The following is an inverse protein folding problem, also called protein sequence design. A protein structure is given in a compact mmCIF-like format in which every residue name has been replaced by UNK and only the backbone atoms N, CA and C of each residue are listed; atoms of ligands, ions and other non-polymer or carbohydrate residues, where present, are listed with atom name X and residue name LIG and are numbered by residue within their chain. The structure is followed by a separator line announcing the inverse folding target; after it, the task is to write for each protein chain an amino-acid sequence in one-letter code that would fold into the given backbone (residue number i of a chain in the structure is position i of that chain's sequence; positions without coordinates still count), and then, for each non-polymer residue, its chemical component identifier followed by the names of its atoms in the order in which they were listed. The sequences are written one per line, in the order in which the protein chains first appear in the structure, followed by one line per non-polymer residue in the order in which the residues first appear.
data_IF_306619337526
#
_entry.id   IF_306619337526
#
_cell.length_a   1.000
_cell.length_b   1.000
_cell.length_c   1.000
_cell.angle_alpha   90.00
_cell.angle_beta   90.00
_cell.angle_gamma   90.00
#
_symmetry.space_group_name_H-M   'P 1'
#
loop_
_entity.id
_entity.type
_entity.pdbx_description
1 polymer ?
#
# COMPACT_ATOMS: atom_id res chain seq x y z
N UNK A 1 13.44 -30.71 49.47
CA UNK A 1 14.04 -31.45 49.35
C UNK A 1 14.07 -31.03 48.01
N UNK A 2 14.73 -30.95 46.77
CA UNK A 2 16.13 -31.30 47.05
C UNK A 2 16.61 -32.54 46.70
N UNK A 3 16.44 -32.07 44.87
CA UNK A 3 16.72 -33.50 43.88
C UNK A 3 17.70 -32.59 42.78
N UNK A 4 18.87 -32.88 43.40
CA UNK A 4 19.94 -32.95 42.16
C UNK A 4 20.11 -33.86 41.28
N UNK A 5 19.71 -32.98 39.58
CA UNK A 5 20.41 -34.60 38.72
C UNK A 5 21.68 -33.98 38.02
N UNK A 6 22.26 -34.44 38.33
CA UNK A 6 23.78 -34.46 38.24
C UNK A 6 24.36 -34.90 36.57
N UNK A 7 24.73 -33.87 35.98
CA UNK A 7 25.57 -34.32 34.35
C UNK A 7 26.01 -35.41 34.46
N UNK A 8 25.49 -36.23 33.57
CA UNK A 8 27.17 -37.16 33.43
C UNK A 8 27.35 -37.15 32.19
N UNK A 9 28.88 -36.77 32.20
CA UNK A 9 29.60 -37.24 30.82
C UNK A 9 30.09 -38.25 30.53
N UNK A 10 29.38 -38.41 28.96
CA UNK A 10 29.96 -39.72 28.24
C UNK A 10 30.88 -39.04 27.44
N UNK A 11 32.12 -39.67 27.32
CA UNK A 11 33.18 -39.33 26.41
C UNK A 11 33.55 -40.32 25.66
N UNK A 12 33.01 -40.03 24.07
CA UNK A 12 33.38 -40.95 23.05
C UNK A 12 34.48 -40.01 22.17
N UNK A 13 36.07 -40.87 22.54
CA UNK A 13 36.75 -39.93 21.74
C UNK A 13 37.06 -39.99 19.86
N UNK A 14 36.79 -39.03 19.38
CA UNK A 14 36.90 -39.07 17.89
C UNK A 14 38.16 -38.32 17.32
N UNK A 15 39.13 -38.87 16.90
CA UNK A 15 40.69 -38.27 16.89
C UNK A 15 40.48 -37.46 15.56
N UNK A 16 40.05 -35.93 16.21
CA UNK A 16 40.62 -34.59 15.17
C UNK A 16 39.92 -33.40 15.99
N UNK A 17 41.17 -33.09 17.06
CA UNK A 17 40.99 -32.20 17.49
C UNK A 17 39.98 -30.50 17.28
N UNK A 18 39.34 -30.24 18.40
CA UNK A 18 38.58 -29.38 18.29
C UNK A 18 37.08 -29.50 19.52
N UNK A 19 37.74 -29.08 20.21
CA UNK A 19 36.81 -28.78 21.90
C UNK A 19 35.79 -27.93 21.68
N UNK A 20 34.11 -28.39 21.25
CA UNK A 20 33.31 -27.65 21.24
C UNK A 20 32.09 -27.92 22.55
N UNK A 21 32.02 -26.92 23.63
CA UNK A 21 31.27 -27.02 24.63
C UNK A 21 29.96 -26.43 24.22
N UNK A 22 29.25 -27.19 24.08
CA UNK A 22 27.64 -27.35 23.42
C UNK A 22 27.22 -26.65 25.25
N UNK A 23 27.05 -25.63 25.40
CA UNK A 23 25.39 -25.10 26.40
C UNK A 23 24.58 -24.92 25.46
N UNK A 24 23.41 -25.59 26.28
CA UNK A 24 22.37 -24.98 25.54
C UNK A 24 21.72 -23.86 26.36
N UNK A 25 21.56 -22.51 25.79
CA UNK A 25 21.17 -21.03 26.60
C UNK A 25 19.74 -21.47 25.85
N UNK A 26 18.48 -21.34 26.64
CA UNK A 26 17.53 -21.75 26.13
C UNK A 26 16.58 -20.06 26.44
N UNK A 27 17.29 -19.09 25.54
CA UNK A 27 16.85 -17.72 25.31
C UNK A 27 17.21 -16.79 24.42
N UNK A 28 16.58 -17.03 23.02
CA UNK A 28 16.45 -16.07 22.16
C UNK A 28 16.63 -16.46 20.66
N UNK A 29 15.32 -16.31 20.25
CA UNK A 29 14.77 -16.82 19.16
C UNK A 29 15.28 -15.21 17.94
N UNK A 30 16.74 -15.49 17.17
CA UNK A 30 17.04 -14.47 16.52
C UNK A 30 16.45 -15.43 15.61
N UNK A 31 15.52 -14.73 14.38
CA UNK A 31 14.82 -15.51 13.30
C UNK A 31 16.03 -15.80 12.10
N UNK A 32 15.90 -16.81 11.94
CA UNK A 32 16.58 -17.43 10.81
C UNK A 32 16.82 -17.19 9.48
N UNK A 33 16.59 -15.83 9.25
CA UNK A 33 17.09 -15.17 7.94
C UNK A 33 18.58 -14.86 7.98
N UNK A 34 18.88 -15.57 6.89
CA UNK A 34 20.41 -15.01 6.29
C UNK A 34 21.62 -15.58 7.18
N UNK A 35 21.86 -16.51 7.75
CA UNK A 35 22.93 -17.29 8.63
C UNK A 35 23.92 -17.90 7.68
N UNK A 36 23.25 -18.55 6.71
CA UNK A 36 24.11 -19.34 5.87
C UNK A 36 23.89 -19.13 4.24
N UNK A 37 23.32 -17.85 4.20
CA UNK A 37 23.23 -17.54 2.51
C UNK A 37 23.65 -15.85 2.00
N UNK A 38 24.90 -15.73 2.74
CA UNK A 38 25.28 -14.45 1.87
C UNK A 38 27.12 -14.87 1.82
N UNK A 39 27.62 -15.68 1.12
CA UNK A 39 28.98 -14.69 0.78
C UNK A 39 28.92 -13.87 -0.32
N UNK A 40 28.64 -12.72 0.29
CA UNK A 40 28.05 -11.48 -0.91
C UNK A 40 29.51 -11.32 -1.97
N UNK A 41 28.82 -11.31 -3.23
CA UNK A 41 29.55 -10.92 -4.51
C UNK A 41 31.03 -9.45 -4.09
N UNK A 42 32.07 -9.73 -3.43
CA UNK A 42 33.23 -8.72 -3.57
C UNK A 42 32.70 -7.54 -4.32
N UNK A 43 32.54 -6.09 -3.72
CA UNK A 43 32.21 -5.42 -4.29
C UNK A 43 33.17 -5.04 -4.97
N UNK A 44 33.97 -5.01 -6.13
CA UNK A 44 34.69 -4.55 -7.00
C UNK A 44 34.46 -4.02 -8.30
N UNK A 45 33.78 -2.90 -8.16
CA UNK A 45 33.15 -1.96 -9.50
C UNK A 45 34.61 -1.07 -9.90
N UNK A 46 35.40 -1.85 -10.71
CA UNK A 46 36.43 -1.07 -11.49
C UNK A 46 36.07 -0.06 -12.05
N UNK A 47 36.53 1.37 -11.90
CA UNK A 47 35.64 2.50 -12.67
C UNK A 47 36.73 2.79 -13.66
N UNK A 48 36.66 1.82 -14.96
CA UNK A 48 37.54 1.90 -16.02
C UNK A 48 36.76 1.45 -16.94
N UNK A 49 36.00 2.98 -17.60
CA UNK A 49 35.13 2.40 -18.94
C UNK A 49 34.45 3.78 -19.35
N UNK A 50 34.88 4.57 -18.54
CA UNK A 50 34.15 6.41 -18.72
C UNK A 50 34.97 7.34 -19.60
N UNK A 51 34.81 6.83 -20.70
CA UNK A 51 35.91 7.48 -22.05
C UNK A 51 34.70 8.59 -22.72
N UNK A 52 35.56 9.67 -22.06
CA UNK A 52 34.51 11.15 -22.60
C UNK A 52 34.67 11.17 -23.76
N UNK A 53 33.08 10.92 -24.43
CA UNK A 53 32.48 11.48 -26.15
C UNK A 53 32.48 12.87 -25.59
N UNK A 54 33.01 13.80 -26.90
CA UNK A 54 33.35 15.29 -27.22
C UNK A 54 31.89 15.70 -27.80
N UNK A 55 31.25 16.24 -27.11
CA UNK A 55 29.82 16.96 -27.32
C UNK A 55 30.36 18.00 -28.33
N UNK A 56 30.32 17.67 -29.38
CA UNK A 56 30.03 19.37 -30.64
C UNK A 56 29.25 20.56 -29.93
N UNK A 57 30.20 21.30 -30.39
CA UNK A 57 29.47 22.16 -29.88
C UNK A 57 28.25 23.07 -30.48
N UNK A 58 27.32 23.12 -28.74
CA UNK A 58 26.28 24.04 -29.43
C UNK A 58 25.82 25.11 -27.79
N UNK A 59 25.38 26.15 -28.44
CA UNK A 59 25.87 27.59 -27.60
C UNK A 59 24.80 27.30 -26.22
N UNK A 60 25.69 27.44 -25.15
CA UNK A 60 25.00 27.69 -23.45
C UNK A 60 24.07 29.08 -23.95
N UNK A 61 22.88 28.36 -23.01
CA UNK A 61 21.36 29.00 -22.79
C UNK A 61 21.79 29.02 -20.78
N UNK A 62 21.21 29.62 -20.47
CA UNK A 62 21.03 30.24 -19.03
C UNK A 62 20.79 29.04 -18.10
N UNK A 63 21.91 28.78 -17.30
CA UNK A 63 21.85 27.68 -16.20
C UNK A 63 20.49 27.64 -15.55
N UNK A 64 19.17 27.12 -16.13
CA UNK A 64 18.34 26.54 -15.51
C UNK A 64 18.80 25.55 -14.23
N UNK A 65 18.23 26.49 -12.85
CA UNK A 65 17.91 25.10 -12.28
C UNK A 65 17.77 23.55 -12.48
N UNK A 66 18.51 22.52 -12.23
CA UNK A 66 18.17 21.35 -13.11
C UNK A 66 17.11 20.80 -12.14
N UNK A 67 15.90 20.88 -11.75
CA UNK A 67 14.58 20.86 -11.39
C UNK A 67 13.84 20.80 -12.30
N UNK A 68 13.46 19.54 -13.72
CA UNK A 68 12.66 19.86 -14.37
C UNK A 68 11.41 20.17 -14.17
N UNK A 69 10.86 21.12 -13.96
CA UNK A 69 9.55 21.81 -13.96
C UNK A 69 8.62 20.35 -14.73
N UNK A 70 7.84 19.93 -14.06
CA UNK A 70 6.77 18.41 -14.32
C UNK A 70 6.13 18.90 -16.06
N UNK A 71 6.66 19.07 -16.96
CA UNK A 71 6.48 19.10 -18.22
C UNK A 71 6.33 17.49 -18.46
N UNK A 72 5.35 17.03 -19.54
CA UNK A 72 5.31 15.93 -20.06
C UNK A 72 6.47 15.35 -21.03
N UNK A 73 6.36 13.86 -20.71
CA UNK A 73 7.59 13.16 -21.46
C UNK A 73 7.58 13.41 -23.08
N UNK A 74 8.65 13.75 -23.42
CA UNK A 74 8.84 13.53 -24.92
C UNK A 74 8.12 12.87 -25.25
N UNK A 75 7.26 12.91 -26.81
CA UNK A 75 6.50 11.42 -27.48
C UNK A 75 7.93 10.84 -27.50
N UNK A 76 7.66 9.47 -27.81
CA UNK A 76 8.89 8.30 -28.07
C UNK A 76 9.57 8.61 -29.20
N UNK A 77 9.03 9.16 -30.29
CA UNK A 77 9.67 9.80 -31.45
C UNK A 77 11.00 10.58 -31.21
N UNK A 78 10.54 11.30 -30.27
CA UNK A 78 11.53 12.23 -29.76
C UNK A 78 12.29 12.48 -28.78
N UNK A 79 12.64 11.38 -28.13
CA UNK A 79 13.45 10.99 -27.41
C UNK A 79 14.60 10.58 -27.70
N UNK A 80 15.98 11.00 -27.31
CA UNK A 80 17.10 10.71 -27.31
C UNK A 80 17.59 9.13 -26.66
N UNK A 81 17.84 8.51 -26.70
CA UNK A 81 17.99 6.76 -26.50
C UNK A 81 20.11 6.74 -25.91
N UNK A 82 19.74 6.22 -25.25
CA UNK A 82 20.80 5.79 -24.80
C UNK A 82 20.82 4.41 -24.25
N UNK A 83 22.32 3.36 -24.87
CA UNK A 83 22.35 1.71 -24.91
C UNK A 83 23.12 1.73 -23.37
N UNK A 84 22.58 0.90 -22.78
CA UNK A 84 23.13 0.57 -21.45
C UNK A 84 23.74 -0.99 -22.08
N UNK A 85 25.07 -1.06 -21.42
CA UNK A 85 25.95 -2.15 -21.66
C UNK A 85 24.78 -3.52 -20.98
N UNK A 86 25.30 -4.40 -21.97
CA UNK A 86 24.66 -5.43 -21.13
C UNK A 86 25.35 -6.55 -19.98
N UNK A 87 24.60 -7.13 -19.04
CA UNK A 87 24.99 -7.51 -18.14
C UNK A 87 24.61 -8.87 -17.68
N UNK A 88 24.90 -9.51 -16.88
CA UNK A 88 24.65 -10.99 -15.98
C UNK A 88 23.97 -10.49 -14.83
N UNK A 89 23.34 -10.85 -14.34
CA UNK A 89 22.48 -10.76 -13.53
C UNK A 89 22.70 -11.76 -12.19
N UNK A 90 23.51 -11.21 -10.90
CA UNK A 90 23.36 -12.94 -9.88
C UNK A 90 22.21 -12.76 -9.33
N UNK A 91 21.94 -13.88 -9.53
CA UNK A 91 20.27 -14.49 -8.65
C UNK A 91 20.82 -14.50 -7.34
N UNK A 92 19.73 -14.00 -6.90
CA UNK A 92 19.45 -13.73 -5.55
C UNK A 92 19.54 -14.52 -4.56
N UNK A 93 18.05 -15.59 -5.29
CA UNK A 93 16.82 -16.55 -4.76
C UNK A 93 16.39 -17.22 -5.78
N UNK A 94 15.94 -18.52 -5.09
CA UNK A 94 15.38 -19.59 -6.38
C UNK A 94 14.60 -20.26 -5.32
N UNK A 95 13.17 -20.01 -5.32
CA UNK A 95 12.19 -20.24 -4.75
C UNK A 95 10.90 -20.95 -5.58
N UNK A 96 10.05 -21.33 -4.61
CA UNK A 96 8.60 -22.21 -5.07
C UNK A 96 7.63 -21.13 -5.75
N UNK A 97 7.26 -20.01 -4.14
CA UNK A 97 6.63 -18.67 -4.69
C UNK A 97 7.20 -17.33 -4.69
N UNK A 98 7.21 -16.64 -5.50
CA UNK A 98 7.60 -15.41 -5.18
C UNK A 98 6.47 -14.45 -5.14
N UNK A 99 6.14 -13.48 -3.63
CA UNK A 99 4.95 -12.61 -3.88
C UNK A 99 5.67 -11.43 -3.93
N UNK A 100 5.67 -10.46 -5.19
CA UNK A 100 6.12 -8.91 -5.89
C UNK A 100 5.00 -8.13 -5.05
N UNK A 101 4.83 -7.13 -3.78
CA UNK A 101 4.04 -6.24 -3.25
C UNK A 101 3.79 -6.68 -1.68
N UNK A 102 4.24 -6.10 -0.84
CA UNK A 102 3.73 -6.41 0.62
C UNK A 102 2.50 -5.43 0.75
N UNK A 103 1.60 -5.32 -0.06
CA UNK A 103 0.29 -4.99 0.33
C UNK A 103 -0.57 -5.82 0.73
N UNK A 104 -2.22 -5.60 1.03
CA UNK A 104 -2.66 -6.44 2.34
C UNK A 104 -2.38 -8.11 0.93
N UNK A 105 -2.94 -7.87 -0.17
CA UNK A 105 -3.10 -8.98 -0.98
C UNK A 105 -1.62 -9.83 -1.04
N UNK A 106 -0.97 -9.05 -0.94
CA UNK A 106 0.50 -9.85 -1.09
C UNK A 106 0.98 -10.03 0.65
N UNK A 107 0.56 -9.86 1.43
CA UNK A 107 1.09 -10.44 3.12
C UNK A 107 0.19 -11.74 3.07
N UNK A 108 -1.24 -11.68 2.68
CA UNK A 108 -2.42 -12.82 2.12
C UNK A 108 -1.27 -13.73 1.46
N UNK A 109 -1.25 -13.76 0.43
CA UNK A 109 -0.47 -14.41 -0.59
C UNK A 109 0.37 -15.11 -0.14
N UNK A 110 1.14 -14.71 0.90
CA UNK A 110 2.99 -15.04 1.24
C UNK A 110 2.52 -15.99 2.66
N UNK A 111 2.13 -15.48 3.44
CA UNK A 111 1.26 -16.15 4.29
C UNK A 111 0.58 -17.60 3.55
N UNK A 112 -0.14 -17.52 3.17
CA UNK A 112 -0.80 -18.61 3.11
C UNK A 112 -0.16 -19.42 1.94
N UNK A 113 1.18 -18.83 1.18
CA UNK A 113 1.88 -20.12 0.85
C UNK A 113 3.09 -20.73 1.29
N UNK A 114 2.97 -19.82 2.24
CA UNK A 114 4.17 -20.39 3.31
C UNK A 114 3.82 -21.15 4.20
N UNK A 115 2.08 -21.02 4.56
CA UNK A 115 1.54 -22.04 5.43
C UNK A 115 1.19 -23.20 4.23
N UNK A 116 0.93 -23.29 3.37
CA UNK A 116 0.69 -24.19 2.91
C UNK A 116 2.17 -25.60 2.09
N UNK A 117 3.33 -24.78 2.77
CA UNK A 117 4.60 -25.76 2.62
C UNK A 117 5.65 -24.97 1.38
N UNK A 118 5.44 -24.09 0.83
CA UNK A 118 6.21 -23.49 0.25
C UNK A 118 7.37 -22.89 -0.08
N UNK A 119 8.64 -23.08 -0.19
CA UNK A 119 9.62 -21.99 -0.10
C UNK A 119 9.04 -20.82 -0.74
N UNK A 120 8.95 -19.98 0.33
CA UNK A 120 8.28 -18.53 -0.33
C UNK A 120 9.33 -17.02 -0.35
N UNK A 121 9.16 -16.38 -0.99
CA UNK A 121 9.70 -15.08 -0.83
C UNK A 121 8.67 -13.90 -0.61
N UNK A 122 8.43 -13.03 -0.02
CA UNK A 122 7.66 -11.50 -0.50
C UNK A 122 8.73 -10.72 -0.19
N UNK A 123 8.60 -9.84 -1.80
CA UNK A 123 9.38 -8.52 -1.88
C UNK A 123 8.32 -7.55 -1.71
N UNK A 124 8.83 -6.18 -1.31
CA UNK A 124 8.03 -4.81 -0.75
C UNK A 124 9.28 -4.14 -0.97
N UNK A 125 8.26 -2.89 -2.10
CA UNK A 125 10.01 -1.62 -2.38
C UNK A 125 9.89 -0.30 -1.18
N UNK A 126 8.65 -0.78 0.01
CA UNK A 126 8.61 0.04 1.16
C UNK A 126 9.87 -0.73 2.02
N UNK A 127 10.08 0.30 3.51
CA UNK A 127 10.53 -0.64 4.51
C UNK A 127 9.35 -1.12 5.62
N UNK A 128 8.51 -1.39 4.56
CA UNK A 128 7.44 -1.75 6.49
C UNK A 128 6.35 -2.42 5.13
N UNK A 129 5.63 -3.39 5.49
CA UNK A 129 3.88 -4.07 4.56
C UNK A 129 3.08 -2.99 5.46
N UNK A 130 2.35 -3.81 4.56
CA UNK A 130 0.73 -2.95 4.30
C UNK A 130 0.10 -2.44 2.80
N UNK A 131 1.06 -1.75 2.54
CA UNK A 131 0.77 -0.74 0.80
C UNK A 131 -0.06 0.70 1.40
N UNK A 132 -1.49 0.38 0.41
CA UNK A 132 -2.28 1.13 0.84
C UNK A 132 -2.93 1.11 2.06
N UNK A 133 -2.69 0.30 3.04
CA UNK A 133 -3.28 0.19 4.49
C UNK A 133 -2.54 1.40 4.71
N UNK A 134 -1.12 1.02 4.82
CA UNK A 134 -0.15 1.81 5.87
C UNK A 134 0.07 2.95 5.18
N UNK A 135 0.87 3.18 4.24
CA UNK A 135 1.39 4.45 3.54
C UNK A 135 0.77 4.97 2.46
N UNK A 136 -0.39 4.21 2.03
CA UNK A 136 -1.86 4.99 1.81
C UNK A 136 -2.64 5.40 2.71
N UNK A 137 -2.57 5.24 3.77
CA UNK A 137 -3.57 5.18 5.24
C UNK A 137 -5.12 4.56 4.34
N UNK A 138 -5.72 4.14 4.21
CA UNK A 138 -6.67 3.66 3.33
C UNK A 138 -7.25 2.71 4.48
N UNK A 139 -7.84 3.64 5.33
CA UNK A 139 -8.69 3.34 6.69
C UNK A 139 -10.07 4.03 5.67
N UNK A 140 -10.85 2.80 6.65
CA UNK A 140 -11.07 2.01 7.40
C UNK A 140 -11.04 0.48 6.78
N UNK A 141 -10.90 -0.46 7.50
CA UNK A 141 -11.30 -2.04 6.57
C UNK A 141 -12.50 -2.90 6.61
N UNK A 142 -12.78 -2.29 5.26
CA UNK A 142 -13.94 -2.84 4.65
C UNK A 142 -14.79 -4.86 4.83
N UNK A 143 -13.38 -5.56 4.91
CA UNK A 143 -13.42 -6.81 4.81
C UNK A 143 -13.92 -7.00 6.15
N UNK A 144 -13.63 -6.01 7.26
CA UNK A 144 -13.79 -6.63 8.64
C UNK A 144 -13.82 -8.12 9.32
N UNK A 145 -14.60 -8.34 9.54
CA UNK A 145 -14.41 -9.84 10.23
C UNK A 145 -15.31 -10.45 9.49
N UNK A 146 -15.61 -10.52 7.46
CA UNK A 146 -16.47 -10.99 6.80
C UNK A 146 -15.84 -11.65 6.48
N UNK A 147 -14.23 -12.31 6.49
CA UNK A 147 -13.73 -12.62 5.96
C UNK A 147 -12.45 -13.63 6.84
N UNK A 148 -12.25 -15.09 6.96
CA UNK A 148 -11.76 -16.07 7.68
C UNK A 148 -9.80 -15.95 7.46
N UNK A 149 -9.26 -16.99 7.96
CA UNK A 149 -8.21 -17.19 6.90
C UNK A 149 -7.27 -15.77 7.83
N UNK A 150 -5.91 -15.46 7.13
CA UNK A 150 -5.45 -14.30 7.29
C UNK A 150 -6.17 -13.46 7.78
N UNK A 151 -7.44 -12.86 6.99
CA UNK A 151 -7.66 -11.65 7.30
C UNK A 151 -8.11 -11.70 8.81
N UNK A 152 -8.68 -12.91 9.76
CA UNK A 152 -9.13 -13.05 10.57
C UNK A 152 -7.70 -13.29 11.98
N UNK A 153 -6.47 -13.91 10.99
CA UNK A 153 -5.08 -13.48 12.34
C UNK A 153 -4.19 -11.94 12.44
N UNK A 154 -5.13 -11.69 11.45
CA UNK A 154 -4.91 -10.00 11.03
C UNK A 154 -5.41 -9.22 12.23
N UNK A 155 -6.72 -9.45 12.05
CA UNK A 155 -7.62 -8.45 13.00
C UNK A 155 -7.48 -9.50 14.39
N UNK A 156 -7.61 -10.22 14.75
CA UNK A 156 -7.86 -10.91 16.03
C UNK A 156 -6.21 -10.40 16.94
N UNK A 157 -5.18 -10.44 15.81
CA UNK A 157 -3.74 -9.89 16.50
C UNK A 157 -3.62 -8.37 16.70
N UNK A 158 -4.29 -7.53 15.63
CA UNK A 158 -4.48 -5.72 15.72
C UNK A 158 -5.27 -6.22 17.32
N UNK A 159 -6.32 -6.20 17.19
CA UNK A 159 -7.33 -6.54 18.26
C UNK A 159 -6.50 -6.69 19.83
N UNK A 160 -6.18 -7.84 19.88
CA UNK A 160 -5.20 -7.97 20.79
C UNK A 160 -3.49 -6.92 21.30
N UNK A 161 -3.74 -5.88 20.68
CA UNK A 161 -2.61 -4.69 20.55
C UNK A 161 -3.40 -3.81 20.92
N UNK A 162 -4.66 -3.25 20.74
CA UNK A 162 -5.64 -2.52 21.38
C UNK A 162 -5.75 -1.76 19.67
N UNK A 163 -5.51 -2.34 18.75
CA UNK A 163 -4.96 -1.03 17.27
C UNK A 163 -6.37 -1.63 16.43
N UNK A 164 -7.57 -2.11 16.72
CA UNK A 164 -8.52 -2.11 16.21
C UNK A 164 -9.69 -1.63 16.49
N UNK A 165 -10.31 -0.98 15.75
CA UNK A 165 -11.85 -0.16 16.13
C UNK A 165 -11.81 1.32 16.84
N UNK A 166 -12.20 2.28 16.13
CA UNK A 166 -12.32 3.55 16.73
C UNK A 166 -13.82 4.20 16.99
N UNK A 167 -13.64 4.82 18.24
CA UNK A 167 -15.01 5.95 18.13
C UNK A 167 -15.78 6.60 16.69
N UNK A 168 -16.64 6.28 16.30
CA UNK A 168 -17.58 6.83 15.04
C UNK A 168 -17.17 5.66 13.90
N UNK A 169 -16.23 4.63 14.37
CA UNK A 169 -15.65 3.71 13.22
C UNK A 169 -15.13 2.95 13.95
N UNK A 170 -15.71 1.60 13.69
CA UNK A 170 -15.48 -0.03 14.58
C UNK A 170 -14.66 -0.36 13.75
N UNK A 171 -14.32 -0.49 12.24
CA UNK A 171 -13.36 -0.87 11.48
C UNK A 171 -12.17 -0.37 10.83
N UNK A 172 -11.93 0.79 11.61
CA UNK A 172 -10.67 0.80 11.41
C UNK A 172 -9.84 0.54 12.58
N UNK A 173 -8.61 0.85 11.94
CA UNK A 173 -7.40 0.19 12.55
C UNK A 173 -5.87 0.91 12.40
N UNK A 174 -5.13 0.74 13.48
CA UNK A 174 -3.57 1.83 13.62
C UNK A 174 -3.30 1.01 12.53
N UNK A 175 -2.47 1.87 11.54
CA UNK A 175 -1.31 1.77 10.71
C UNK A 175 -0.25 1.71 11.04
N UNK A 176 0.13 1.83 12.06
CA UNK A 176 1.42 1.52 12.67
C UNK A 176 2.21 0.05 13.10
N UNK A 177 0.83 -0.60 14.08
CA UNK A 177 0.43 -1.46 14.28
C UNK A 177 0.36 -2.80 13.25
N UNK A 178 -0.57 -1.88 12.22
CA UNK A 178 -0.70 -2.92 10.65
C UNK A 178 0.82 -3.58 10.57
N UNK A 179 1.90 -2.64 10.07
CA UNK A 179 2.93 -2.78 9.69
C UNK A 179 3.45 -3.74 10.78
N UNK A 180 3.83 -3.64 12.14
CA UNK A 180 4.33 -4.76 12.64
C UNK A 180 3.47 -6.34 13.06
N UNK A 181 2.29 -5.99 12.77
CA UNK A 181 1.29 -7.01 12.94
C UNK A 181 1.53 -8.06 11.89
N UNK A 182 1.39 -7.23 10.47
CA UNK A 182 1.34 -7.50 9.20
C UNK A 182 3.28 -8.91 9.21
N UNK A 183 4.29 -7.72 9.26
CA UNK A 183 5.16 -8.27 9.43
C UNK A 183 5.96 -9.91 10.26
N UNK A 184 5.25 -9.60 11.55
CA UNK A 184 4.95 -10.83 12.20
C UNK A 184 4.11 -12.10 12.02
N UNK A 185 3.01 -11.96 11.42
CA UNK A 185 2.35 -12.76 10.52
C UNK A 185 3.18 -13.21 9.03
N UNK A 186 4.07 -12.59 8.61
CA UNK A 186 4.88 -13.68 7.78
C UNK A 186 5.76 -14.18 7.94
N UNK A 187 6.61 -13.14 9.11
CA UNK A 187 7.81 -14.05 9.35
C UNK A 187 7.65 -15.49 10.22
N UNK A 188 6.27 -15.50 10.89
CA UNK A 188 5.49 -16.50 11.35
C UNK A 188 5.12 -17.90 10.58
N UNK A 189 4.39 -17.20 9.12
CA UNK A 189 4.14 -18.42 8.17
C UNK A 189 5.61 -19.25 8.04
N UNK A 190 6.29 -18.44 8.44
CA UNK A 190 8.33 -18.94 7.32
C UNK A 190 7.88 -18.70 6.24
N UNK A 191 7.57 -17.60 5.98
CA UNK A 191 8.25 -16.96 4.75
C UNK A 191 8.82 -15.93 4.80
N UNK A 192 10.08 -15.90 3.64
CA UNK A 192 10.97 -15.14 3.58
C UNK A 192 10.36 -13.35 3.37
N UNK A 193 11.14 -12.53 4.04
CA UNK A 193 10.93 -10.86 3.48
C UNK A 193 12.02 -10.02 2.93
N UNK A 194 12.02 -9.56 1.85
CA UNK A 194 12.97 -8.63 1.34
C UNK A 194 12.18 -7.02 1.15
N UNK A 195 12.55 -6.10 2.11
CA UNK A 195 12.09 -5.11 2.09
C UNK A 195 13.21 -4.11 0.94
N UNK A 196 12.59 -2.56 0.56
CA UNK A 196 13.48 -1.85 -0.26
C UNK A 196 13.64 -2.64 -1.45
N UNK A 197 12.70 -3.02 -2.19
CA UNK A 197 13.06 -4.27 -3.46
C UNK A 197 12.20 -3.75 -4.36
N UNK A 198 12.90 -3.14 -5.63
CA UNK A 198 11.58 -2.38 -6.65
C UNK A 198 11.88 -4.00 -7.67
N UNK A 199 10.59 -4.13 -8.32
CA UNK A 199 10.60 -5.18 -9.22
C UNK A 199 10.80 -4.21 -10.63
N UNK A 200 11.79 -4.47 -11.65
CA UNK A 200 12.24 -3.70 -12.41
C UNK A 200 12.33 -4.59 -13.66
N UNK A 201 11.81 -5.95 -13.79
CA UNK A 201 11.87 -6.84 -15.29
C UNK A 201 11.16 -8.31 -14.78
N UNK A 202 10.51 -8.76 -15.83
CA UNK A 202 10.10 -10.17 -15.50
C UNK A 202 10.95 -10.93 -16.59
N UNK A 203 11.35 -12.10 -15.75
CA UNK A 203 11.91 -12.93 -16.29
C UNK A 203 10.99 -14.38 -17.23
N UNK A 204 10.99 -14.61 -18.52
CA UNK A 204 10.13 -15.30 -19.39
C UNK A 204 10.82 -16.60 -20.16
N UNK A 205 10.26 -17.73 -20.46
CA UNK A 205 10.23 -18.82 -20.92
C UNK A 205 9.07 -18.68 -22.04
N UNK A 206 9.28 -18.64 -23.13
CA UNK A 206 7.93 -18.50 -23.69
C UNK A 206 6.69 -17.37 -23.21
N UNK A 207 5.75 -18.46 -23.01
CA UNK A 207 4.69 -17.56 -22.28
C UNK A 207 4.96 -17.80 -20.74
N UNK A 208 5.63 -18.74 -19.86
CA UNK A 208 6.17 -19.22 -18.77
C UNK A 208 6.82 -18.06 -18.16
N UNK A 209 5.92 -17.19 -17.12
CA UNK A 209 6.94 -16.44 -15.91
C UNK A 209 8.04 -17.22 -15.38
N UNK A 210 9.38 -16.66 -14.90
CA UNK A 210 10.24 -17.85 -14.76
C UNK A 210 11.02 -16.98 -13.15
N UNK A 211 10.28 -15.61 -13.21
CA UNK A 211 11.28 -14.72 -12.30
C UNK A 211 11.05 -13.10 -12.36
N UNK A 212 11.76 -12.56 -11.77
CA UNK A 212 11.13 -11.10 -11.83
C UNK A 212 13.06 -10.54 -12.08
N UNK A 213 13.45 -9.57 -12.15
CA UNK A 213 14.73 -8.55 -11.71
C UNK A 213 14.41 -7.55 -10.81
N UNK A 214 15.22 -7.76 -10.13
CA UNK A 214 14.49 -6.16 -8.93
C UNK A 214 16.29 -5.52 -9.10
N UNK A 215 15.47 -4.26 -8.46
CA UNK A 215 16.78 -3.44 -8.09
C UNK A 215 16.10 -3.29 -6.54
N UNK A 216 17.84 -3.21 -5.91
CA UNK A 216 17.48 -2.78 -4.26
C UNK A 216 19.08 -1.66 -3.91
N UNK A 217 18.74 -1.83 -2.88
CA UNK A 217 20.11 -0.59 -2.29
C UNK A 217 21.60 -1.39 -2.40
N UNK A 218 21.15 -2.75 -2.47
CA UNK A 218 22.37 -3.57 -3.03
C UNK A 218 23.13 -4.08 -4.16
N UNK A 219 22.13 -3.38 -4.75
CA UNK A 219 22.35 -3.92 -6.56
C UNK A 219 21.05 -4.54 -7.08
N UNK A 220 21.40 -4.77 -8.30
CA UNK A 220 20.59 -4.97 -9.28
C UNK A 220 20.82 -6.80 -9.66
N UNK A 221 19.32 -7.70 -9.02
CA UNK A 221 19.45 -9.41 -9.06
C UNK A 221 18.60 -9.74 -9.63
N UNK A 222 18.73 -11.05 -10.06
CA UNK A 222 17.52 -12.36 -10.87
C UNK A 222 16.52 -12.83 -9.06
N UNK A 223 15.57 -12.66 -9.40
CA UNK A 223 14.83 -13.96 -8.52
C UNK A 223 14.11 -14.78 -9.56
N UNK A 224 14.54 -16.00 -9.45
CA UNK A 224 13.98 -17.35 -9.95
C UNK A 224 12.23 -17.45 -8.55
N UNK A 225 11.70 -18.19 -9.96
CA UNK A 225 10.60 -19.02 -8.98
C UNK A 225 9.66 -19.67 -10.23
N UNK A 226 9.41 -20.60 -9.31
CA UNK A 226 8.18 -21.65 -10.01
C UNK A 226 7.31 -20.77 -10.55
N UNK A 227 6.73 -20.31 -9.24
CA UNK A 227 5.40 -19.16 -9.43
C UNK A 227 5.59 -17.90 -8.75
N UNK A 228 5.49 -16.83 -9.66
CA UNK A 228 5.27 -15.72 -9.50
C UNK A 228 4.07 -15.04 -9.07
N UNK A 229 3.39 -14.65 -7.92
CA UNK A 229 2.38 -13.89 -7.34
C UNK A 229 2.16 -12.38 -7.79
N UNK A 230 1.87 -11.96 -8.67
CA UNK A 230 1.87 -9.90 -8.54
C UNK A 230 0.82 -9.64 -7.77
N UNK A 231 0.98 -8.90 -6.73
CA UNK A 231 1.02 -8.31 -6.04
C UNK A 231 1.03 -7.08 -5.75
N UNK A 232 1.87 -6.24 -6.73
CA UNK A 232 2.41 -4.66 -6.88
C UNK A 232 0.74 -3.95 -7.23
N UNK A 233 0.73 -2.84 -6.69
CA UNK A 233 -0.81 -1.89 -6.93
C UNK A 233 -1.05 -1.73 -8.30
N UNK A 234 -0.25 -1.74 -8.87
CA UNK A 234 -0.58 -1.31 -10.34
C UNK A 234 -0.07 -2.87 -11.51
N UNK A 235 0.11 -4.01 -11.25
CA UNK A 235 0.27 -5.56 -11.47
C UNK A 235 1.29 -5.29 -12.51
N UNK A 236 2.26 -4.55 -12.24
CA UNK A 236 3.78 -4.55 -12.80
C UNK A 236 4.31 -5.66 -13.50
N UNK A 237 4.56 -6.87 -12.88
CA UNK A 237 4.84 -7.85 -13.03
C UNK A 237 4.24 -8.55 -14.38
N UNK A 238 2.61 -8.58 -14.32
CA UNK A 238 1.86 -8.75 -15.09
C UNK A 238 1.93 -8.31 -16.51
N UNK A 239 1.84 -7.14 -16.43
CA UNK A 239 2.37 -5.68 -17.40
C UNK A 239 3.33 -6.72 -18.26
N UNK A 240 4.63 -6.29 -17.69
CA UNK A 240 5.85 -6.43 -17.97
C UNK A 240 6.14 -8.15 -18.45
N UNK A 241 5.30 -9.15 -18.01
CA UNK A 241 5.02 -10.38 -18.78
C UNK A 241 4.14 -10.32 -19.99
N UNK A 242 3.34 -9.36 -20.37
CA UNK A 242 2.94 -9.00 -21.65
C UNK A 242 1.63 -9.59 -21.55
N UNK A 243 0.93 -9.59 -20.05
CA UNK A 243 -0.42 -9.70 -19.87
C UNK A 243 -1.24 -8.56 -20.53
N UNK A 244 -2.72 -8.96 -20.92
CA UNK A 244 -3.42 -8.10 -21.07
C UNK A 244 -4.00 -7.28 -20.14
N UNK A 245 -3.95 -6.17 -20.37
CA UNK A 245 -4.57 -5.23 -19.19
C UNK A 245 -5.51 -3.91 -19.96
N UNK A 246 -5.95 -3.37 -19.15
CA UNK A 246 -6.95 -2.09 -19.08
C UNK A 246 -6.53 -1.33 -18.39
N UNK A 247 -6.00 0.14 -19.24
CA UNK A 247 -5.97 1.42 -18.27
C UNK A 247 -6.53 2.25 -18.20
N UNK A 248 -7.38 2.86 -17.54
CA UNK A 248 -8.28 3.67 -17.24
C UNK A 248 -9.55 3.34 -17.58
N UNK A 249 -10.63 4.19 -17.81
CA UNK A 249 -11.86 4.47 -18.49
C UNK A 249 -11.37 4.29 -20.23
N UNK A 250 -12.48 4.51 -21.11
CA UNK A 250 -12.27 4.42 -22.42
C UNK A 250 -11.89 5.88 -22.87
N UNK A 251 -12.14 6.89 -21.95
CA UNK A 251 -11.65 8.24 -22.48
C UNK A 251 -10.13 8.75 -21.90
N UNK A 252 -9.60 7.80 -21.40
CA UNK A 252 -8.06 7.89 -20.95
C UNK A 252 -7.96 8.37 -19.34
N UNK A 253 -9.67 8.37 -19.15
CA UNK A 253 -9.26 8.87 -17.55
C UNK A 253 -8.84 7.97 -16.76
N UNK A 254 -8.48 7.98 -15.30
CA UNK A 254 -8.21 7.31 -14.12
C UNK A 254 -8.82 7.56 -12.70
N UNK A 255 -8.81 6.55 -12.37
CA UNK A 255 -9.29 7.06 -10.72
C UNK A 255 -8.33 8.16 -10.42
N UNK A 256 -9.14 8.93 -9.50
CA UNK A 256 -8.48 10.31 -8.64
C UNK A 256 -7.71 10.08 -7.84
N UNK A 257 -6.70 10.65 -7.40
CA UNK A 257 -5.67 10.10 -6.69
C UNK A 257 -5.76 10.67 -5.03
N UNK A 258 -5.89 10.19 -4.09
CA UNK A 258 -6.09 10.27 -2.90
C UNK A 258 -4.85 10.98 -2.22
N UNK A 259 -4.40 11.61 -1.87
CA UNK A 259 -3.45 11.70 -0.49
C UNK A 259 -4.05 12.06 0.97
N UNK A 260 -4.16 10.88 1.91
CA UNK A 260 -4.56 10.56 3.17
C UNK A 260 -3.40 11.31 4.20
N UNK A 261 -3.65 12.16 5.14
CA UNK A 261 -2.81 12.30 6.07
C UNK A 261 -3.27 12.31 7.56
N UNK A 262 -2.64 12.16 8.60
CA UNK A 262 -3.01 11.77 10.02
C UNK A 262 -3.11 13.04 10.31
N UNK A 263 -3.80 13.24 11.70
CA UNK A 263 -3.86 14.46 12.55
C UNK A 263 -4.18 13.97 13.72
N UNK A 264 -3.54 14.38 15.07
CA UNK A 264 -3.79 14.34 15.96
C UNK A 264 -4.45 15.54 16.64
N UNK A 265 -4.90 15.44 18.09
CA UNK A 265 -5.51 16.50 18.58
C UNK A 265 -6.91 16.75 18.39
N UNK A 266 -7.55 15.59 17.87
CA UNK A 266 -8.51 15.76 17.56
C UNK A 266 -10.01 15.44 18.74
N UNK A 267 -10.62 16.22 19.07
CA UNK A 267 -11.57 16.18 20.48
C UNK A 267 -12.83 16.15 19.47
N UNK A 268 -12.68 15.82 18.59
CA UNK A 268 -14.31 15.29 18.06
C UNK A 268 -14.49 14.35 17.06
N UNK A 269 -15.86 14.11 17.12
CA UNK A 269 -15.98 12.80 16.32
C UNK A 269 -16.87 13.52 14.84
N UNK A 270 -16.82 13.28 13.78
CA UNK A 270 -17.45 13.41 12.45
C UNK A 270 -18.86 12.35 12.18
N UNK A 271 -19.68 13.13 12.55
CA UNK A 271 -21.15 12.16 12.30
C UNK A 271 -22.30 12.35 11.43
N UNK A 272 -21.62 13.04 10.49
CA UNK A 272 -22.41 13.37 9.02
C UNK A 272 -21.59 13.60 8.08
N UNK A 273 -21.85 13.60 6.77
CA UNK A 273 -20.97 13.63 5.58
C UNK A 273 -21.05 14.73 5.54
N UNK A 274 -21.43 15.91 5.67
CA UNK A 274 -20.59 17.38 5.13
C UNK A 274 -20.33 17.91 6.47
N UNK A 275 -19.88 17.17 7.78
CA UNK A 275 -19.29 17.36 9.00
C UNK A 275 -17.88 18.50 8.51
N UNK A 276 -16.93 17.55 8.12
CA UNK A 276 -15.50 17.85 7.99
C UNK A 276 -15.30 19.04 6.84
N UNK A 277 -16.51 18.98 5.53
CA UNK A 277 -16.53 20.16 4.96
C UNK A 277 -17.04 21.26 5.15
N UNK A 278 -18.44 21.46 6.43
CA UNK A 278 -18.44 22.41 7.16
C UNK A 278 -17.32 23.57 7.91
N UNK A 279 -16.88 22.57 8.56
CA UNK A 279 -15.21 22.84 9.49
C UNK A 279 -13.97 23.65 8.58
N UNK A 280 -14.02 23.11 7.60
CA UNK A 280 -13.23 23.96 6.55
C UNK A 280 -13.48 25.10 5.91
N UNK A 281 -14.78 25.21 5.31
CA UNK A 281 -15.62 26.21 5.01
C UNK A 281 -15.60 27.08 5.90
N UNK A 282 -16.09 27.25 7.09
CA UNK A 282 -15.49 27.62 8.20
C UNK A 282 -14.11 28.60 8.59
N UNK A 283 -13.30 27.51 8.66
CA UNK A 283 -12.36 28.02 8.60
C UNK A 283 -11.70 28.86 7.74
N UNK A 284 -12.00 28.52 5.98
CA UNK A 284 -11.97 29.33 5.22
C UNK A 284 -11.86 30.59 5.20
N UNK A 285 -13.30 31.03 5.96
CA UNK A 285 -14.18 31.81 6.21
C UNK A 285 -13.22 33.22 7.12
N UNK A 286 -12.52 32.14 7.87
CA UNK A 286 -11.85 33.29 9.39
C UNK A 286 -10.98 33.24 8.56
N UNK A 287 -10.15 32.53 8.02
CA UNK A 287 -8.93 32.78 7.62
C UNK A 287 -8.30 34.08 6.70
N UNK A 288 -9.13 34.02 5.76
CA UNK A 288 -9.61 34.76 4.70
C UNK A 288 -9.16 34.18 3.42
N UNK A 289 -8.68 32.48 3.52
CA UNK A 289 -7.65 31.70 2.59
C UNK A 289 -8.85 31.39 1.06
N UNK A 290 -8.16 30.96 -0.26
CA UNK A 290 -8.91 31.20 -0.89
C UNK A 290 -9.44 29.56 -1.64
N UNK A 291 -8.64 28.55 -0.57
CA UNK A 291 -8.72 27.14 -0.86
C UNK A 291 -9.88 26.42 -1.57
N UNK A 292 -10.48 26.07 -2.38
CA UNK A 292 -11.39 25.53 -2.96
C UNK A 292 -11.23 23.46 -2.49
N UNK A 293 -12.64 23.16 -2.24
CA UNK A 293 -12.34 21.75 -1.88
C UNK A 293 -12.82 20.72 -3.12
N UNK A 294 -11.81 20.08 -3.23
CA UNK A 294 -11.64 19.46 -4.38
C UNK A 294 -13.15 17.98 -4.06
N UNK A 295 -13.91 18.06 -3.29
CA UNK A 295 -14.60 16.75 -3.52
C UNK A 295 -15.87 17.22 -1.87
N UNK A 296 -17.17 17.16 -2.11
CA UNK A 296 -17.89 17.24 -1.53
C UNK A 296 -18.37 16.61 -0.03
N UNK A 297 -17.69 15.11 -0.01
CA UNK A 297 -17.71 14.37 1.45
C UNK A 297 -16.42 14.28 1.80
N UNK A 298 -15.67 15.11 2.63
CA UNK A 298 -14.23 14.79 3.34
C UNK A 298 -14.53 13.96 4.14
N UNK A 299 -13.86 13.31 5.01
CA UNK A 299 -13.89 12.63 5.90
C UNK A 299 -12.74 12.55 7.36
N UNK A 300 -12.72 12.81 8.26
CA UNK A 300 -11.97 12.72 9.27
C UNK A 300 -12.72 11.16 10.05
N UNK A 301 -11.76 10.23 9.43
CA UNK A 301 -11.71 8.44 10.13
C UNK A 301 -10.98 8.12 11.41
N UNK A 302 -11.53 8.03 12.61
CA UNK A 302 -10.64 8.16 13.81
C UNK A 302 -10.07 6.82 13.60
N UNK A 303 -9.35 6.77 14.45
CA UNK A 303 -7.82 5.70 14.48
C UNK A 303 -8.05 4.88 15.82
N UNK A 304 -7.63 3.89 16.32
CA UNK A 304 -7.99 3.74 17.74
C UNK A 304 -7.08 4.81 18.69
N UNK A 305 -5.90 5.20 18.03
CA UNK A 305 -4.96 5.97 19.11
C UNK A 305 -6.05 7.44 19.22
N UNK A 306 -6.11 7.54 20.45
CA UNK A 306 -7.22 8.27 21.32
C UNK A 306 -6.79 10.11 20.39
N UNK A 307 -7.52 10.76 19.81
CA UNK A 307 -7.36 12.13 19.49
C UNK A 307 -6.80 12.10 17.78
N UNK A 308 -6.64 10.47 16.77
CA UNK A 308 -6.07 10.75 15.94
C UNK A 308 -7.54 10.47 14.86
N UNK A 309 -6.69 11.03 13.83
CA UNK A 309 -7.71 10.87 12.58
C UNK A 309 -7.30 10.36 11.29
N UNK A 310 -7.10 9.78 10.46
CA UNK A 310 -6.85 9.69 9.32
C UNK A 310 -8.02 10.43 8.55
N UNK A 311 -7.37 11.70 7.43
CA UNK A 311 -7.80 12.24 6.72
C UNK A 311 -8.45 12.03 5.48
N UNK A 312 -9.74 12.04 5.01
CA UNK A 312 -9.60 12.06 3.54
C UNK A 312 -10.31 13.29 2.90
N UNK A 313 -9.26 14.08 2.37
CA UNK A 313 -9.72 15.33 1.99
C UNK A 313 -9.73 15.68 0.41
N UNK A 314 -8.15 15.53 -0.12
CA UNK A 314 -7.32 15.13 -1.24
C UNK A 314 -8.19 14.34 -2.32
N UNK A 315 -8.22 15.33 -3.48
CA UNK A 315 -8.78 14.30 -4.63
C UNK A 315 -8.15 14.96 -5.93
N UNK A 316 -7.25 14.80 -6.23
CA UNK A 316 -6.16 15.18 -7.64
C UNK A 316 -6.93 14.21 -9.04
N UNK A 317 -6.88 14.83 -9.50
CA UNK A 317 -7.74 14.53 -10.96
C UNK A 317 -6.79 14.43 -12.29
N UNK A 318 -6.96 13.88 -13.65
CA UNK A 318 -6.44 14.13 -14.78
C UNK A 318 -5.15 14.06 -14.67
N UNK A 319 -4.27 12.78 -13.85
CA UNK A 319 -3.56 12.37 -13.51
C UNK A 319 -3.43 10.89 -13.84
N UNK A 320 -2.01 10.65 -14.68
CA UNK A 320 -1.95 8.91 -14.87
C UNK A 320 -1.06 8.61 -13.35
N UNK A 321 -1.83 7.27 -13.00
CA UNK A 321 -0.95 7.36 -11.80
C UNK A 321 0.25 6.40 -12.20
N UNK A 322 0.67 6.07 -13.33
CA UNK A 322 2.03 5.03 -14.03
C UNK A 322 2.84 5.86 -14.45
N UNK A 323 2.73 7.15 -14.52
CA UNK A 323 3.46 8.57 -15.31
C UNK A 323 4.11 8.85 -13.72
N UNK A 324 5.85 8.87 -14.07
CA UNK A 324 6.40 9.38 -12.70
C UNK A 324 5.79 11.15 -12.83
N UNK A 325 5.87 12.06 -13.78
CA UNK A 325 5.87 13.36 -13.88
C UNK A 325 4.08 13.82 -13.08
N UNK A 326 3.14 12.90 -13.94
CA UNK A 326 1.91 13.27 -12.85
C UNK A 326 1.45 12.68 -11.83
N UNK A 327 2.57 11.68 -11.06
CA UNK A 327 2.39 11.21 -10.15
C UNK A 327 3.45 12.32 -9.27
N UNK A 328 4.06 12.83 -9.55
CA UNK A 328 5.35 13.97 -9.03
C UNK A 328 4.52 15.43 -8.84
N UNK A 329 3.47 15.47 -9.96
CA UNK A 329 2.40 16.95 -9.88
C UNK A 329 1.28 16.61 -9.00
N UNK A 330 0.79 15.32 -9.17
CA UNK A 330 -0.52 15.35 -8.04
C UNK A 330 0.15 15.30 -6.17
N UNK A 331 1.29 14.94 -6.08
CA UNK A 331 2.24 15.24 -4.77
C UNK A 331 2.44 17.07 -4.08
N UNK A 332 2.46 17.36 -5.31
CA UNK A 332 2.63 18.46 -5.08
C UNK A 332 1.54 19.90 -5.34
N UNK A 333 0.71 19.97 -5.58
CA UNK A 333 -0.59 20.08 -5.81
C UNK A 333 -1.18 21.18 -4.37
N UNK A 334 -1.17 21.94 -4.32
CA UNK A 334 -1.74 23.40 -3.42
C UNK A 334 -2.99 22.22 -2.91
N UNK A 335 -3.75 21.62 -3.29
CA UNK A 335 -4.35 20.61 -2.71
C UNK A 335 -4.19 19.85 -1.61
N UNK A 336 -3.29 18.94 -1.83
CA UNK A 336 -1.83 18.67 -1.02
C UNK A 336 -1.59 19.05 0.03
N UNK A 337 -0.85 20.46 -0.24
CA UNK A 337 -0.16 21.36 0.66
C UNK A 337 -1.38 21.95 1.78
N UNK A 338 -2.06 22.51 1.60
CA UNK A 338 -2.56 23.28 2.16
C UNK A 338 -3.83 22.58 3.16
N UNK A 339 -4.45 21.29 2.77
CA UNK A 339 -5.12 20.71 3.35
C UNK A 339 -4.99 20.35 4.79
N UNK A 340 -3.70 19.95 4.96
CA UNK A 340 -3.73 19.82 6.51
C UNK A 340 -3.72 20.75 7.76
N UNK A 341 -3.25 21.93 7.42
CA UNK A 341 -3.17 23.29 7.94
C UNK A 341 -5.02 23.86 7.86
N UNK A 342 -4.88 23.78 6.96
CA UNK A 342 -6.95 24.05 7.32
C UNK A 342 -7.70 23.24 7.60
N UNK A 343 -7.44 21.97 7.55
CA UNK A 343 -8.28 20.67 8.71
C UNK A 343 -7.57 20.69 10.27
N UNK A 344 -6.44 21.52 10.46
CA UNK A 344 -5.84 21.65 11.79
C UNK A 344 -6.72 23.00 12.10
N UNK A 345 -6.87 24.30 11.53
CA UNK A 345 -7.34 25.19 11.75
C UNK A 345 -8.92 25.05 12.25
N UNK A 346 -9.49 24.16 11.39
CA UNK A 346 -10.74 23.30 11.42
C UNK A 346 -11.42 22.82 12.32
N UNK A 347 -9.98 22.06 13.17
CA UNK A 347 -10.00 21.57 14.29
C UNK A 347 -10.38 22.23 15.84
N UNK A 348 -9.57 23.21 15.27
CA UNK A 348 -9.69 24.75 16.49
C UNK A 348 -11.00 25.17 16.65
N UNK A 349 -11.30 25.71 16.05
CA UNK A 349 -13.23 26.35 16.06
C UNK A 349 -14.33 25.41 16.70
N UNK A 350 -13.50 23.98 16.32
CA UNK A 350 -14.70 23.12 17.50
C UNK A 350 -14.40 22.75 18.81
N UNK A 351 -12.82 23.33 18.57
CA UNK A 351 -12.56 23.85 20.80
C UNK A 351 -12.60 24.57 21.40
N UNK A 352 -13.30 25.87 20.72
CA UNK A 352 -13.42 26.79 20.96
C UNK A 352 -14.82 27.13 21.14
N UNK A 353 -14.99 27.42 22.75
CA UNK A 353 -16.51 27.68 23.38
C UNK A 353 -17.55 28.17 22.63
N UNK A 354 -17.26 28.86 21.66
CA UNK A 354 -17.87 30.13 21.28
C UNK A 354 -19.15 29.54 20.56
N UNK A 355 -20.55 29.93 20.42
CA UNK A 355 -22.02 29.49 20.39
C UNK A 355 -21.85 29.78 19.20
N UNK A 356 -22.36 28.65 18.42
CA UNK A 356 -22.98 28.68 17.03
C UNK A 356 -24.07 29.25 16.80
N UNK A 357 -23.60 30.49 16.21
CA UNK A 357 -24.74 31.85 15.97
C UNK A 357 -25.52 31.01 14.21
N UNK A 358 -26.77 30.71 14.73
CA UNK A 358 -28.05 30.24 14.36
C UNK A 358 -28.30 31.11 12.69
N UNK A 359 -27.20 31.77 11.86
CA UNK A 359 -27.41 32.54 11.17
C UNK A 359 -26.91 32.11 10.25
N UNK A 360 -27.59 30.83 9.31
CA UNK A 360 -27.41 30.50 7.63
C UNK A 360 -28.47 31.40 7.01
N UNK A 361 -27.91 32.32 5.95
CA UNK A 361 -29.04 32.40 5.06
C UNK A 361 -29.80 31.70 4.54
N UNK A 362 -31.16 31.75 4.16
CA UNK A 362 -32.17 30.66 3.77
C UNK A 362 -31.48 31.30 2.37
N UNK A 363 -30.99 30.16 1.73
CA UNK A 363 -31.14 30.26 -0.13
C UNK A 363 -32.12 29.15 -0.60
N UNK A 364 -32.97 29.77 -1.48
CA UNK A 364 -34.47 29.35 -1.93
C UNK A 364 -33.73 27.77 -2.46
N UNK A 365 -34.62 26.50 -2.04
CA UNK A 365 -34.81 25.45 -2.78
C UNK A 365 -35.19 25.58 -4.33
N UNK A 366 -34.41 25.11 -5.10
CA UNK A 366 -34.91 24.82 -6.45
C UNK A 366 -36.07 23.91 -6.13
N UNK A 367 -37.33 24.33 -6.47
CA UNK A 367 -38.19 23.32 -7.08
C UNK A 367 -37.74 22.38 -7.86
N UNK A 368 -37.67 21.15 -8.04
CA UNK A 368 -37.56 20.15 -9.57
C UNK A 368 -35.91 19.34 -9.44
N UNK A 369 -35.88 18.64 -8.08
CA UNK A 369 -35.55 17.13 -8.07
C UNK A 369 -35.57 16.10 -7.77
N UNK A 370 -36.13 15.15 -8.69
CA UNK A 370 -36.83 13.52 -8.63
C UNK A 370 -36.60 13.32 -7.31
N UNK A 371 -37.40 12.38 -6.81
CA UNK A 371 -37.11 11.57 -5.44
C UNK A 371 -36.80 10.34 -6.17
N UNK A 372 -35.15 9.87 -5.59
CA UNK A 372 -34.54 8.79 -5.51
C UNK A 372 -34.94 8.10 -4.20
N UNK A 373 -35.74 7.27 -4.09
CA UNK A 373 -35.62 6.83 -2.66
C UNK A 373 -34.55 5.42 -2.48
N UNK A 374 -34.56 5.52 -1.36
CA UNK A 374 -33.04 4.48 -1.17
C UNK A 374 -33.24 3.32 -1.41
N UNK A 375 -32.54 2.44 -2.10
CA UNK A 375 -32.65 1.25 -1.79
C UNK A 375 -31.87 0.35 -1.03
N UNK A 376 -32.47 -0.17 -0.13
CA UNK A 376 -31.59 -1.41 0.90
C UNK A 376 -31.24 -2.46 -0.07
N UNK A 377 -30.31 -2.99 -0.56
CA UNK A 377 -29.62 -4.09 -1.16
C UNK A 377 -29.70 -5.31 -0.57
N UNK A 378 -30.65 -6.07 -0.19
CA UNK A 378 -30.73 -7.54 0.19
C UNK A 378 -30.34 -8.53 -0.68
N UNK A 379 -29.56 -9.46 -0.03
CA UNK A 379 -29.24 -10.61 -0.17
C UNK A 379 -29.80 -11.72 -1.43
N UNK A 380 -30.04 -11.45 -2.66
CA UNK A 380 -29.59 -12.19 -4.03
C UNK A 380 -30.04 -11.53 -5.45
N UNK A 381 -29.55 -11.50 -5.82
CA UNK A 381 -29.38 -11.11 -7.90
C UNK A 381 -30.47 -11.62 -8.38
N UNK A 382 -31.63 -10.91 -9.06
CA UNK A 382 -32.19 -11.17 -10.00
C UNK A 382 -33.08 -9.81 -10.22
N UNK A 383 -33.25 -9.27 -11.71
CA UNK A 383 -33.61 -8.39 -12.28
C UNK A 383 -35.12 -8.63 -12.00
N UNK A 384 -36.05 -8.07 -12.29
CA UNK A 384 -37.79 -7.90 -12.30
C UNK A 384 -38.00 -6.77 -12.92
N UNK A 385 -38.75 -7.08 -14.06
CA UNK A 385 -39.63 -5.89 -14.99
C UNK A 385 -40.90 -6.26 -13.89
N UNK A 386 -41.87 -4.87 -14.11
CA UNK A 386 -42.60 -5.05 -13.53
C UNK A 386 -43.92 -5.62 -14.49
N UNK A 387 -44.79 -6.61 -13.34
CA UNK A 387 -46.25 -7.68 -14.01
C UNK A 387 -47.42 -7.15 -13.51
N UNK A 388 -48.31 -6.68 -13.63
CA UNK A 388 -49.74 -6.54 -13.35
C UNK A 388 -50.07 -7.55 -12.72
N UNK A 389 -50.54 -7.35 -11.57
CA UNK A 389 -51.63 -8.52 -10.55
C UNK A 389 -53.09 -8.77 -11.83
N UNK A 390 -52.70 -10.73 -11.92
CA UNK A 390 -54.08 -11.60 -12.37
C UNK A 390 -53.72 -12.79 -11.87
N UNK A 391 -54.94 -13.68 -11.39
CA UNK A 391 -54.93 -14.48 -10.46
C UNK A 391 -54.95 -15.74 -11.37
N UNK A 392 -53.83 -16.93 -10.50
CA UNK A 392 -54.18 -18.02 -10.43
C UNK A 392 -53.18 -19.63 -11.16
N UNK A 393 -53.05 -20.38 -10.65
CA UNK A 393 -52.61 -21.72 -10.99
C UNK A 393 -51.33 -21.70 -11.50
N UNK A 394 -50.82 -22.66 -10.37
CA UNK A 394 -49.74 -24.00 -11.03
C UNK A 394 -48.09 -23.65 -10.90
N UNK A 395 -47.14 -24.01 -10.40
CA UNK A 395 -46.26 -24.11 -10.50
C UNK A 395 -45.76 -25.77 -11.44
N UNK A 396 -45.48 -25.61 -12.75
CA UNK A 396 -44.21 -26.89 -13.17
C UNK A 396 -43.61 -26.23 -13.63
N UNK A 397 -42.04 -27.02 -12.54
CA UNK A 397 -40.93 -26.81 -13.83
C UNK A 397 -40.71 -27.82 -15.15
N UNK A 398 -39.86 -27.11 -15.74
CA UNK A 398 -39.22 -28.12 -16.47
C UNK A 398 -37.83 -27.89 -16.71
N UNK A 399 -36.95 -29.39 -16.46
CA UNK A 399 -34.95 -29.88 -16.75
C UNK A 399 -34.47 -28.44 -17.38
#
# INVERSE_FOLDING_TARGET
MGRNRVARSVCAKTSSGGDAVVSFDAERSTPRVWAEAAQWPDRRHTAAGLARTRSNGGREGPAGSGVVRATSAPPAEDRAWVREEARELPVLADVDVLVCGGGPAGTAAAIAAARNGSKTLLLERHGFLGGMATAGLVVPHWDSHQNGGVNADLIDRLESREGWGAEGWKISFDPELWKHVSEDLVLDSGSDLLYHTFVVGTLRTGRAVKGVVIETKSGRFAVLARVVVDCTGDGDVAARAGAHFEKGRGDGLMQPMTTMFRLGGVTWVQRRNAGLRDLIEQAIERTGDEYRLPYDYPWAIHLPNPGEVAVMLVHVRDVDGTDVRDLTRAESTDAVRRSPSLTSSAGELRSSPTPISSRLPRSGRPRDAPNHGGVCLDRRGCRKRPIVRGRGRECVLPR
#
